data_IF_629813173589
#
_entry.id   IF_629813173589
#
_cell.length_a   1.000
_cell.length_b   1.000
_cell.length_c   1.000
_cell.angle_alpha   90.00
_cell.angle_beta   90.00
_cell.angle_gamma   90.00
#
_symmetry.space_group_name_H-M   'P 1'
#
loop_
_entity.id
_entity.type
_entity.pdbx_description
1 polymer ?
#
# COMPACT_ATOMS: atom_id res chain seq x y z
N UNK A 1 26.50 -0.57 -10.93
CA UNK A 1 26.33 0.69 -11.74
C UNK A 1 25.04 1.71 -11.48
N UNK A 2 25.32 2.39 -10.78
CA UNK A 2 23.92 3.44 -10.66
C UNK A 2 23.63 3.66 -12.35
N UNK A 3 22.30 4.32 -12.14
CA UNK A 3 22.06 4.78 -13.43
C UNK A 3 21.12 5.99 -13.06
N UNK A 4 21.52 7.11 -13.45
CA UNK A 4 21.26 8.41 -12.71
C UNK A 4 19.88 8.30 -13.51
N UNK A 5 18.86 9.30 -12.97
CA UNK A 5 17.54 9.22 -13.07
C UNK A 5 17.32 10.34 -14.07
N UNK A 6 16.58 10.76 -15.30
CA UNK A 6 16.76 11.67 -16.47
C UNK A 6 15.12 12.13 -16.10
N UNK A 7 14.66 13.67 -15.77
CA UNK A 7 13.87 13.96 -16.25
C UNK A 7 13.50 14.18 -17.40
N UNK A 8 12.43 13.73 -18.09
CA UNK A 8 12.02 14.31 -19.20
C UNK A 8 10.72 15.05 -19.46
N UNK A 9 10.42 15.23 -20.77
CA UNK A 9 8.36 16.06 -20.64
C UNK A 9 8.49 17.30 -19.59
N UNK A 10 9.49 18.23 -19.67
CA UNK A 10 9.63 18.86 -18.05
C UNK A 10 8.27 20.62 -19.13
N UNK A 11 7.80 20.55 -20.05
CA UNK A 11 6.45 21.16 -20.32
C UNK A 11 5.25 20.79 -19.79
N UNK A 12 5.55 19.46 -19.43
CA UNK A 12 4.10 19.18 -18.67
C UNK A 12 3.76 19.18 -17.08
N UNK A 13 5.46 19.89 -16.72
CA UNK A 13 5.48 19.76 -15.07
C UNK A 13 5.17 21.31 -14.55
N UNK A 14 4.80 21.40 -13.79
CA UNK A 14 4.49 22.76 -12.92
C UNK A 14 5.35 23.15 -11.95
N UNK A 15 5.48 24.84 -12.62
CA UNK A 15 6.59 25.69 -12.51
C UNK A 15 6.28 26.62 -12.07
N UNK A 16 6.86 27.29 -10.96
CA UNK A 16 6.74 28.54 -10.64
C UNK A 16 4.94 28.91 -10.20
N UNK A 17 4.67 30.04 -10.82
CA UNK A 17 3.28 30.21 -11.01
C UNK A 17 2.52 29.97 -12.19
N UNK A 18 3.35 28.98 -12.72
CA UNK A 18 2.47 28.00 -13.75
C UNK A 18 2.40 26.76 -13.31
N UNK A 19 0.85 26.99 -13.07
CA UNK A 19 -0.32 25.45 -12.99
C UNK A 19 0.05 24.48 -13.98
N UNK A 20 0.37 23.56 -13.92
CA UNK A 20 -0.21 22.15 -15.01
C UNK A 20 -1.06 21.78 -14.32
N UNK A 21 -2.30 21.75 -15.29
CA UNK A 21 -3.37 20.77 -15.20
C UNK A 21 -3.64 19.53 -15.40
N UNK A 22 -2.41 18.80 -16.53
CA UNK A 22 -2.28 17.76 -16.91
C UNK A 22 -1.65 16.71 -15.75
N UNK A 23 -2.64 15.68 -16.07
CA UNK A 23 -2.51 14.13 -14.93
C UNK A 23 -2.66 12.73 -15.83
N UNK A 24 -2.20 11.89 -15.08
CA UNK A 24 -2.31 10.37 -15.62
C UNK A 24 -3.39 9.79 -14.92
N UNK A 25 -4.84 9.41 -14.93
CA UNK A 25 -5.13 9.08 -14.07
C UNK A 25 -4.97 8.17 -12.88
N UNK A 26 -3.79 7.73 -13.20
CA UNK A 26 -3.66 5.93 -11.98
C UNK A 26 -2.65 7.04 -11.24
N UNK A 27 -2.42 8.39 -11.21
CA UNK A 27 -1.22 9.02 -10.36
C UNK A 27 -1.77 9.54 -10.08
N UNK A 28 -2.53 10.68 -10.12
CA UNK A 28 -3.47 11.31 -9.98
C UNK A 28 -4.05 11.68 -8.36
N UNK A 29 -3.72 12.60 -7.32
CA UNK A 29 -4.37 12.16 -6.11
C UNK A 29 -6.05 12.78 -5.82
N UNK A 30 -6.32 11.55 -4.97
CA UNK A 30 -7.85 10.98 -5.62
C UNK A 30 -8.34 12.80 -4.36
N UNK A 31 -7.58 13.25 -3.68
CA UNK A 31 -7.98 15.08 -2.66
C UNK A 31 -8.03 15.94 -3.70
N UNK A 32 -7.11 15.56 -4.58
CA UNK A 32 -7.13 16.99 -5.76
C UNK A 32 -8.38 17.42 -6.67
N UNK A 33 -9.33 16.07 -6.83
CA UNK A 33 -10.17 15.35 -7.72
C UNK A 33 -11.93 16.09 -7.58
N UNK A 34 -12.50 15.88 -8.19
CA UNK A 34 -14.00 16.00 -8.01
C UNK A 34 -14.33 14.60 -7.48
N UNK A 35 -14.80 14.69 -6.14
CA UNK A 35 -15.43 13.41 -5.23
C UNK A 35 -16.41 12.89 -6.05
N UNK A 36 -17.44 13.42 -6.71
CA UNK A 36 -18.56 13.17 -7.21
C UNK A 36 -18.38 12.35 -8.63
N UNK A 37 -17.40 12.83 -9.45
CA UNK A 37 -17.01 12.29 -10.41
C UNK A 37 -17.00 10.89 -10.69
N UNK A 38 -17.17 10.26 -12.04
CA UNK A 38 -17.23 8.94 -12.53
C UNK A 38 -15.97 8.38 -12.30
N UNK A 39 -14.96 8.98 -12.86
CA UNK A 39 -13.23 9.13 -13.04
C UNK A 39 -12.55 10.15 -12.39
N UNK A 40 -11.41 10.27 -12.01
CA UNK A 40 -10.55 11.72 -11.76
C UNK A 40 -10.99 12.93 -12.64
N UNK A 41 -10.93 13.57 -12.37
CA UNK A 41 -11.23 15.07 -12.91
C UNK A 41 -10.89 16.08 -11.66
N UNK A 42 -9.42 16.32 -12.07
CA UNK A 42 -8.65 17.58 -11.38
C UNK A 42 -9.85 18.72 -10.97
N UNK A 43 -9.46 19.08 -9.67
CA UNK A 43 -10.38 20.46 -9.35
C UNK A 43 -9.48 21.93 -8.97
N UNK A 44 -8.29 20.86 -8.19
CA UNK A 44 -7.31 21.89 -7.55
C UNK A 44 -6.14 21.81 -8.37
N UNK A 45 -4.90 22.53 -7.77
CA UNK A 45 -3.60 22.20 -8.61
C UNK A 45 -3.04 20.94 -7.82
N UNK A 46 -2.16 20.74 -7.94
CA UNK A 46 -0.50 19.62 -7.93
C UNK A 46 -0.07 20.54 -6.95
N UNK A 47 0.68 20.11 -5.70
CA UNK A 47 1.32 20.50 -4.72
C UNK A 47 1.99 19.79 -4.18
N UNK A 48 3.14 19.30 -3.53
CA UNK A 48 4.28 18.82 -2.74
C UNK A 48 3.34 17.60 -2.83
N UNK A 49 1.98 17.81 -1.76
CA UNK A 49 1.39 16.06 -1.01
C UNK A 49 0.64 15.14 -2.35
N UNK A 50 0.44 16.07 -3.20
CA UNK A 50 0.31 15.13 -4.40
C UNK A 50 1.51 14.55 -4.88
N UNK A 51 2.14 15.18 -5.13
CA UNK A 51 3.94 14.12 -5.74
C UNK A 51 4.26 13.69 -4.99
N UNK A 52 4.28 13.35 -3.56
CA UNK A 52 4.21 12.59 -3.05
C UNK A 52 3.57 11.34 -3.11
N UNK A 53 2.38 12.08 -3.05
CA UNK A 53 1.30 10.54 -3.49
C UNK A 53 1.74 9.89 -4.89
N UNK A 54 2.27 10.53 -5.66
CA UNK A 54 2.13 9.81 -7.22
C UNK A 54 3.75 8.82 -6.97
N UNK A 55 4.49 9.51 -6.15
CA UNK A 55 5.86 8.76 -5.70
C UNK A 55 5.27 7.45 -5.10
N UNK A 56 4.50 7.48 -3.97
CA UNK A 56 4.12 6.33 -3.77
C UNK A 56 3.53 5.13 -4.59
N UNK A 57 2.67 5.58 -5.32
CA UNK A 57 1.86 4.60 -6.33
C UNK A 57 3.26 3.99 -7.18
N UNK A 58 3.99 4.81 -7.68
CA UNK A 58 5.17 4.69 -8.50
C UNK A 58 6.32 3.37 -8.00
N UNK A 59 6.36 3.78 -6.47
CA UNK A 59 6.90 2.79 -5.37
C UNK A 59 6.21 1.62 -5.31
N UNK A 60 5.27 1.76 -4.88
CA UNK A 60 4.49 0.37 -4.71
C UNK A 60 4.28 -0.26 -6.21
N UNK A 61 4.11 0.11 -7.25
CA UNK A 61 4.08 -0.39 -8.69
C UNK A 61 5.87 -0.71 -8.70
N UNK A 62 7.05 -0.41 -8.61
CA UNK A 62 8.22 -0.87 -8.87
C UNK A 62 8.47 -1.99 -7.70
N UNK A 63 7.99 -1.91 -6.63
CA UNK A 63 8.47 -3.15 -5.89
C UNK A 63 7.29 -4.51 -6.03
N UNK A 64 5.87 -4.19 -5.75
CA UNK A 64 4.94 -5.09 -6.39
C UNK A 64 4.41 -5.68 -7.50
N UNK A 65 5.00 -4.68 -8.39
CA UNK A 65 3.94 -5.09 -9.81
C UNK A 65 2.47 -4.94 -9.87
N UNK A 66 2.11 -3.99 -8.84
CA UNK A 66 0.81 -3.48 -8.74
C UNK A 66 0.59 -2.45 -7.95
N UNK A 67 -0.13 -1.71 -8.73
CA UNK A 67 -0.38 -0.25 -7.79
C UNK A 67 -1.64 -0.46 -6.98
N UNK A 68 -2.30 0.70 -6.11
CA UNK A 68 -2.98 0.75 -4.91
C UNK A 68 -4.08 0.41 -5.08
N UNK A 69 -4.32 0.45 -6.50
CA UNK A 69 -5.83 0.84 -6.66
C UNK A 69 -6.63 -0.46 -7.81
N UNK A 70 -5.47 -1.58 -7.88
CA UNK A 70 -5.35 -2.99 -8.88
C UNK A 70 -6.23 -4.05 -8.31
N UNK A 71 -5.93 -4.91 -9.20
CA UNK A 71 -6.43 -5.98 -8.65
C UNK A 71 -8.23 -5.93 -9.39
N UNK A 72 -8.55 -7.19 -9.00
CA UNK A 72 -10.01 -7.33 -9.28
C UNK A 72 -11.13 -7.17 -8.11
N UNK A 73 -12.10 -6.15 -8.05
CA UNK A 73 -13.09 -5.55 -7.21
C UNK A 73 -13.93 -6.40 -7.29
N UNK A 74 -14.41 -7.35 -6.23
CA UNK A 74 -15.73 -7.47 -6.57
C UNK A 74 -16.59 -7.69 -5.54
N UNK A 75 -17.50 -6.55 -5.20
CA UNK A 75 -17.77 -6.18 -3.69
C UNK A 75 -19.06 -7.72 -3.54
N UNK A 76 -19.26 -7.47 -1.95
CA UNK A 76 -20.58 -8.30 -1.54
C UNK A 76 -21.81 -8.09 -1.92
N UNK A 77 -21.69 -6.49 -2.15
CA UNK A 77 -23.28 -5.77 -2.40
C UNK A 77 -22.85 -4.25 -2.93
N UNK A 78 -24.03 -4.12 -3.49
CA UNK A 78 -23.87 -2.48 -4.02
C UNK A 78 -23.27 -2.56 -5.95
N UNK A 79 -22.75 -1.58 -6.01
CA UNK A 79 -22.37 -1.04 -7.33
C UNK A 79 -20.81 -1.66 -7.69
N UNK A 80 -20.54 -2.05 -8.63
CA UNK A 80 -19.62 -2.46 -9.02
C UNK A 80 -18.64 -0.90 -9.78
N UNK A 81 -17.74 -0.80 -8.75
CA UNK A 81 -16.44 0.32 -9.06
C UNK A 81 -15.84 -0.06 -10.33
N UNK A 82 -15.74 1.22 -11.31
CA UNK A 82 -14.57 0.37 -12.19
C UNK A 82 -13.49 0.84 -12.13
N UNK A 83 -12.21 0.79 -12.26
CA UNK A 83 -10.96 0.31 -11.77
C UNK A 83 -10.53 1.91 -12.03
N UNK A 84 -11.06 2.81 -12.80
CA UNK A 84 -10.47 4.38 -12.98
C UNK A 84 -11.00 4.59 -11.81
N UNK A 85 -12.21 4.54 -11.22
CA UNK A 85 -12.63 5.24 -10.19
C UNK A 85 -12.61 4.39 -8.73
N UNK A 86 -11.87 4.09 -8.85
CA UNK A 86 -11.61 3.30 -7.12
C UNK A 86 -10.69 4.07 -6.70
N UNK A 87 -9.92 5.16 -6.56
CA UNK A 87 -9.06 5.98 -6.38
C UNK A 87 -9.64 6.80 -5.22
N UNK A 88 -10.90 7.40 -6.15
CA UNK A 88 -12.15 8.34 -5.32
C UNK A 88 -12.62 7.42 -4.22
N UNK A 89 -13.09 6.42 -4.24
CA UNK A 89 -13.65 4.84 -3.68
C UNK A 89 -12.37 5.12 -2.67
N UNK A 90 -11.42 4.97 -2.78
CA UNK A 90 -10.46 4.35 -1.52
C UNK A 90 -10.36 2.59 -1.74
N UNK A 91 -10.65 1.85 -2.76
CA UNK A 91 -10.58 0.63 -2.95
C UNK A 91 -9.80 0.52 -2.96
N UNK A 92 -8.71 0.00 -2.23
CA UNK A 92 -7.73 -0.46 -2.53
C UNK A 92 -6.90 -1.74 -2.64
N UNK A 93 -5.62 -1.98 -2.91
CA UNK A 93 -5.36 -3.70 -3.10
C UNK A 93 -5.60 -4.36 -1.23
N UNK A 94 -5.81 -3.75 -0.59
CA UNK A 94 -5.93 -4.14 0.76
C UNK A 94 -7.02 -4.41 1.36
N UNK A 95 -8.47 -3.93 0.69
CA UNK A 95 -9.42 -4.44 0.67
C UNK A 95 -9.78 -5.80 0.50
N UNK A 96 -10.63 -6.64 1.44
CA UNK A 96 -10.87 -7.76 1.59
C UNK A 96 -11.90 -8.42 -0.06
N UNK A 97 -12.50 -6.89 -0.79
CA UNK A 97 -13.38 -7.16 -1.53
C UNK A 97 -12.73 -7.19 -2.69
N UNK A 98 -11.07 -6.95 -2.60
CA UNK A 98 -10.18 -6.95 -4.20
C UNK A 98 -9.66 -7.94 -4.00
N UNK A 99 -9.49 -8.76 -5.21
CA UNK A 99 -8.50 -10.01 -5.31
C UNK A 99 -7.29 -9.45 -5.48
N UNK A 100 -6.40 -10.07 -4.97
CA UNK A 100 -4.51 -9.73 -5.32
C UNK A 100 -4.28 -9.89 -6.59
N UNK A 101 -3.63 -9.58 -7.52
CA UNK A 101 -3.38 -10.24 -9.17
C UNK A 101 -2.39 -10.88 -8.38
N UNK A 102 -2.82 -12.45 -9.56
CA UNK A 102 -1.37 -13.40 -9.24
C UNK A 102 -0.37 -13.29 -9.63
N UNK A 103 0.09 -12.30 -10.54
CA UNK A 103 1.16 -11.84 -10.86
C UNK A 103 2.06 -11.11 -10.56
N UNK A 104 1.61 -10.68 -9.59
CA UNK A 104 1.69 -9.43 -8.69
C UNK A 104 2.93 -9.89 -7.49
N UNK A 105 3.98 -9.35 -7.04
CA UNK A 105 4.41 -9.88 -6.01
C UNK A 105 3.65 -9.60 -4.57
N UNK A 106 3.29 -10.52 -3.73
CA UNK A 106 2.16 -10.84 -2.66
C UNK A 106 3.39 -9.13 -1.49
N UNK A 107 1.93 -8.14 -1.23
CA UNK A 107 2.18 -7.11 -0.86
C UNK A 107 3.00 -8.12 0.93
N UNK A 108 2.88 -9.35 1.46
CA UNK A 108 3.39 -9.57 2.61
C UNK A 108 4.94 -9.44 2.54
N UNK A 109 5.45 -9.42 1.57
CA UNK A 109 7.50 -9.41 1.29
C UNK A 109 7.78 -7.92 1.99
N UNK A 110 7.14 -7.01 2.32
CA UNK A 110 7.26 -5.78 2.76
C UNK A 110 7.39 -5.68 3.94
N UNK A 111 8.33 -4.69 4.58
CA UNK A 111 8.10 -4.25 6.04
C UNK A 111 6.79 -3.79 6.41
N UNK A 112 6.31 -3.71 7.44
CA UNK A 112 5.04 -3.65 8.18
C UNK A 112 5.14 -2.13 8.35
N UNK A 113 5.62 -1.10 8.50
CA UNK A 113 5.87 0.21 8.47
C UNK A 113 5.56 0.81 7.08
N UNK A 114 6.09 0.28 6.03
CA UNK A 114 6.17 0.72 4.09
C UNK A 114 5.04 0.41 4.49
N UNK A 115 4.10 -1.07 4.33
CA UNK A 115 3.10 -1.54 4.48
C UNK A 115 1.69 -0.45 5.11
N UNK A 116 2.08 -0.02 6.40
CA UNK A 116 1.51 0.92 6.93
C UNK A 116 1.10 1.77 6.61
N UNK A 117 2.50 2.70 5.91
CA UNK A 117 2.72 4.04 4.96
C UNK A 117 1.87 4.21 4.06
N UNK A 118 1.69 2.60 3.47
CA UNK A 118 0.96 2.53 1.80
C UNK A 118 -0.60 2.99 2.36
N UNK A 119 -0.44 1.94 3.35
CA UNK A 119 -2.13 1.52 3.93
C UNK A 119 -2.68 3.24 4.43
N UNK A 120 -1.97 3.84 4.96
CA UNK A 120 -2.44 5.38 5.66
C UNK A 120 -2.25 6.18 4.63
N UNK A 121 -1.40 6.03 3.62
CA UNK A 121 -1.72 7.04 2.86
C UNK A 121 -3.17 6.62 1.45
N UNK A 122 -3.07 5.63 1.03
CA UNK A 122 -4.27 5.19 0.30
C UNK A 122 -5.45 4.87 0.35
N UNK A 123 -5.95 4.16 1.66
CA UNK A 123 -6.83 3.95 2.12
C UNK A 123 -7.21 4.84 3.45
N UNK A 124 -6.63 5.85 3.54
CA UNK A 124 -7.21 6.69 4.51
C UNK A 124 -6.72 8.08 4.80
N UNK A 125 -6.37 8.31 3.65
CA UNK A 125 -5.76 9.74 2.78
C UNK A 125 -4.99 10.66 3.80
N UNK A 126 -4.35 9.91 4.52
CA UNK A 126 -2.71 10.52 5.48
C UNK A 126 -1.90 10.85 3.96
N UNK A 127 -1.48 12.54 4.00
CA UNK A 127 -0.32 13.27 3.32
C UNK A 127 0.57 13.42 3.96
N UNK A 128 1.56 13.75 2.97
CA UNK A 128 2.61 14.31 3.91
C UNK A 128 3.82 13.72 2.97
N UNK A 129 4.86 14.40 3.34
CA UNK A 129 6.40 14.01 3.09
C UNK A 129 6.52 11.99 3.11
N UNK A 130 7.47 11.84 1.93
CA UNK A 130 7.65 10.11 2.14
C UNK A 130 8.81 9.95 3.08
N UNK A 131 8.73 9.07 4.21
CA UNK A 131 9.70 9.21 5.23
C UNK A 131 10.59 8.50 4.16
N UNK A 132 11.82 8.80 4.07
CA UNK A 132 12.90 8.09 3.19
C UNK A 132 13.54 7.20 3.64
N UNK A 133 13.67 7.11 5.23
CA UNK A 133 14.14 6.01 6.02
C UNK A 133 13.15 4.48 5.95
N UNK A 134 12.37 4.39 5.32
CA UNK A 134 11.26 3.89 5.16
C UNK A 134 12.22 2.74 4.26
N UNK A 135 12.90 3.68 3.08
CA UNK A 135 13.49 2.53 2.00
C UNK A 135 14.72 2.38 2.52
N UNK A 136 16.05 3.26 2.92
CA UNK A 136 17.18 3.32 3.64
C UNK A 136 17.09 2.03 4.53
N UNK A 137 16.16 2.20 5.49
CA UNK A 137 15.94 0.13 6.72
C UNK A 137 15.82 -0.91 5.96
N UNK A 138 15.25 -0.63 5.01
CA UNK A 138 14.69 -2.00 4.23
C UNK A 138 16.01 -2.87 3.87
N UNK A 139 15.65 -4.38 4.40
CA UNK A 139 17.24 -5.27 3.75
C UNK A 139 16.49 -6.14 3.02
N UNK A 140 16.48 -6.57 1.82
CA UNK A 140 15.87 -7.85 1.40
C UNK A 140 16.73 -9.07 1.64
N UNK A 141 16.09 -10.04 1.76
CA UNK A 141 16.63 -11.56 2.11
C UNK A 141 16.02 -12.36 1.59
N UNK A 142 16.77 -13.52 0.96
CA UNK A 142 15.90 -14.52 0.42
C UNK A 142 16.27 -15.84 1.79
N UNK A 143 14.84 -16.24 1.53
CA UNK A 143 14.10 -17.11 2.60
C UNK A 143 14.96 -18.46 2.11
N UNK A 144 15.76 -19.02 2.52
CA UNK A 144 17.02 -20.67 2.60
C UNK A 144 15.89 -21.44 2.38
N UNK A 145 14.29 -21.80 2.65
CA UNK A 145 13.49 -22.38 2.80
C UNK A 145 12.75 -22.63 1.56
N UNK A 146 12.30 -21.55 1.10
CA UNK A 146 11.68 -21.20 0.08
C UNK A 146 11.97 -20.23 -1.11
N UNK A 147 13.24 -19.89 -1.21
CA UNK A 147 13.50 -18.96 -1.95
C UNK A 147 13.02 -17.99 -2.32
N UNK A 148 12.05 -17.32 -1.40
CA UNK A 148 10.90 -16.24 -1.66
C UNK A 148 11.72 -14.78 -1.45
N UNK A 149 12.19 -13.94 -1.64
CA UNK A 149 12.39 -12.90 -1.93
C UNK A 149 11.53 -11.75 -0.37
N UNK A 150 12.14 -11.21 0.52
CA UNK A 150 11.14 -10.41 1.24
C UNK A 150 12.62 -9.53 2.24
N UNK A 151 11.59 -8.59 2.78
CA UNK A 151 12.20 -7.40 3.37
C UNK A 151 11.45 -7.62 5.03
N UNK A 152 11.72 -9.06 5.65
CA UNK A 152 10.97 -9.26 6.80
C UNK A 152 11.68 -9.92 7.66
N UNK A 153 11.80 -9.75 9.02
CA UNK A 153 12.62 -10.62 10.09
C UNK A 153 12.37 -12.18 9.84
N UNK A 154 10.79 -12.56 9.30
CA UNK A 154 10.56 -13.92 9.11
C UNK A 154 9.93 -13.96 7.66
N UNK A 155 10.20 -15.23 7.16
CA UNK A 155 9.47 -15.55 5.56
C UNK A 155 7.93 -15.03 5.55
N UNK A 156 7.15 -14.40 4.83
CA UNK A 156 6.01 -14.33 4.82
C UNK A 156 5.51 -15.45 4.04
N UNK A 157 6.17 -16.77 3.74
CA UNK A 157 5.53 -17.50 3.19
C UNK A 157 6.04 -18.84 3.89
N UNK A 158 6.77 -18.93 4.01
CA UNK A 158 7.03 -20.01 5.40
C UNK A 158 6.13 -19.57 6.44
N UNK A 159 5.79 -18.43 7.62
CA UNK A 159 5.24 -18.34 8.42
C UNK A 159 3.53 -18.89 8.27
N UNK A 160 3.15 -18.87 6.84
CA UNK A 160 1.62 -18.94 6.58
C UNK A 160 1.37 -20.32 6.82
N UNK A 161 2.73 -21.03 6.53
CA UNK A 161 2.57 -22.83 6.27
C UNK A 161 3.14 -23.26 7.64
N UNK A 162 3.55 -22.52 8.74
CA UNK A 162 4.10 -23.07 10.03
C UNK A 162 2.47 -23.24 10.69
N UNK A 163 2.55 -25.22 11.35
CA UNK A 163 1.74 -25.27 12.11
C UNK A 163 1.48 -24.46 13.11
N UNK A 164 0.03 -24.10 13.24
CA UNK A 164 -0.73 -23.13 14.42
C UNK A 164 0.18 -23.06 15.93
N UNK A 165 0.88 -22.40 15.94
CA UNK A 165 2.02 -22.39 17.51
C UNK A 165 0.84 -22.94 18.54
N UNK A 166 1.62 -23.89 19.55
CA UNK A 166 1.19 -24.57 20.18
C UNK A 166 0.50 -23.90 21.06
N UNK A 167 -0.72 -23.80 21.15
CA UNK A 167 -1.44 -22.78 22.37
C UNK A 167 -1.46 -23.23 23.79
N UNK A 168 -0.19 -22.70 24.59
CA UNK A 168 0.21 -22.81 25.72
C UNK A 168 -0.91 -22.43 26.28
N UNK A 169 -1.72 -23.59 26.94
CA UNK A 169 -2.39 -22.91 28.26
C UNK A 169 -1.92 -22.87 29.53
N UNK A 170 -1.57 -21.29 29.58
CA UNK A 170 -0.74 -21.33 31.01
C UNK A 170 -2.21 -21.35 31.97
N UNK A 171 -2.07 -22.29 33.13
CA UNK A 171 -3.08 -22.47 33.75
C UNK A 171 -2.53 -21.47 35.12
N UNK A 172 -3.15 -20.38 35.42
CA UNK A 172 -2.86 -19.42 36.21
C UNK A 172 -3.57 -19.70 37.61
N UNK A 173 -3.20 -19.89 38.39
CA UNK A 173 -4.07 -20.28 39.88
C UNK A 173 -4.23 -19.20 40.41
N UNK A 174 -5.79 -18.61 40.49
CA UNK A 174 -6.28 -17.48 41.34
C UNK A 174 -7.43 -17.16 39.97
N UNK A 175 -8.25 -16.13 40.63
CA UNK A 175 -9.58 -15.81 40.06
C UNK A 175 -9.00 -15.05 38.67
N UNK A 176 -8.24 -14.63 38.40
CA UNK A 176 -7.91 -13.99 36.94
C UNK A 176 -7.85 -15.07 36.00
N UNK A 177 -8.87 -15.05 35.20
CA UNK A 177 -9.17 -15.22 33.38
C UNK A 177 -8.27 -14.58 32.30
N UNK A 178 -7.23 -15.11 31.66
CA UNK A 178 -6.93 -14.01 30.66
C UNK A 178 -7.38 -14.92 29.57
N UNK A 179 -7.75 -14.17 28.90
CA UNK A 179 -8.34 -14.86 27.05
C UNK A 179 -7.69 -13.92 26.13
N UNK A 180 -6.74 -15.03 25.77
CA UNK A 180 -5.97 -14.40 24.52
C UNK A 180 -7.01 -14.02 23.87
N UNK A 181 -7.35 -12.84 22.76
CA UNK A 181 -8.50 -12.63 21.51
C UNK A 181 -8.02 -12.90 20.32
N UNK A 182 -6.60 -12.01 20.24
CA UNK A 182 -5.80 -11.77 19.34
C UNK A 182 -4.62 -12.20 19.23
N UNK A 183 -3.73 -12.77 18.51
CA UNK A 183 -1.85 -12.90 18.40
C UNK A 183 -1.75 -13.05 16.63
N UNK A 184 -0.89 -12.07 16.20
CA UNK A 184 -0.22 -11.61 15.29
C UNK A 184 1.54 -11.39 14.78
N UNK A 185 1.99 -12.21 14.12
CA UNK A 185 3.04 -11.85 14.29
C UNK A 185 3.49 -10.29 13.08
N UNK A 186 2.74 -9.73 12.87
CA UNK A 186 2.68 -8.36 12.04
C UNK A 186 2.15 -7.21 13.17
N UNK A 187 2.46 -6.15 12.74
CA UNK A 187 2.01 -4.81 13.53
C UNK A 187 -0.01 -4.87 13.17
N UNK A 188 0.02 -5.03 14.66
CA UNK A 188 -1.69 -4.42 14.90
C UNK A 188 -2.04 -3.25 14.16
N UNK A 189 -2.70 -2.76 13.28
CA UNK A 189 -2.78 -1.31 12.77
C UNK A 189 -3.95 -0.91 13.63
N UNK A 190 -5.04 -2.08 13.51
CA UNK A 190 -6.95 -1.26 14.62
C UNK A 190 -7.03 -2.50 15.71
N UNK A 191 -6.99 -1.84 16.67
CA UNK A 191 -7.60 -2.94 17.89
C UNK A 191 -8.85 -2.39 18.33
#
# INVERSE_FOLDING_TARGET
KGVDPWVIDADSMQFGPYCCRMFTGKFVDPLLCDPKAKSPMLIQPHNADSDWYSFAIMLMQSLLYVGPFGGIYRPKSGQKIPQTARSLHRITVFDPEVKYPKPAIPYGVLPDELLQFFHMMFAKDKRGDFPLQLLENTRWTTCSTCGTEHARSLCPNCAQTAPAAIIETTTVRGSVTVTRIFETTGLILNA
#
